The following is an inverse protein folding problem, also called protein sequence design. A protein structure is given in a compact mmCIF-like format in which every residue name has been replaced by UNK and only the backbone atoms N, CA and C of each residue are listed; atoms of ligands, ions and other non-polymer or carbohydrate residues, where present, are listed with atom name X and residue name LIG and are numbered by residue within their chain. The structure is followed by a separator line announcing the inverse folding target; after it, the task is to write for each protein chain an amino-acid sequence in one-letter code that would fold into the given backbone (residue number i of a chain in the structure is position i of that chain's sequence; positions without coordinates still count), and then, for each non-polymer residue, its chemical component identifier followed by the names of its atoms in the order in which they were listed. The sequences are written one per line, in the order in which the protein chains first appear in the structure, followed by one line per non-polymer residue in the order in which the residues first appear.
data_IF_525161363956
#
_entry.id   IF_525161363956
#
_cell.length_a   1.000
_cell.length_b   1.000
_cell.length_c   1.000
_cell.angle_alpha   90.00
_cell.angle_beta   90.00
_cell.angle_gamma   90.00
#
_symmetry.space_group_name_H-M   'P 1'
#
loop_
_entity.id
_entity.type
_entity.pdbx_description
1 polymer ?
#
# COMPACT_ATOMS: atom_id res chain seq x y z
N UNK A 1 5.75 -20.91 -1.05
CA UNK A 1 4.77 -20.05 -0.81
C UNK A 1 5.59 -18.74 -2.04
N UNK A 2 5.03 -18.53 -2.87
CA UNK A 2 5.32 -17.76 -3.95
C UNK A 2 5.69 -16.22 -3.17
N UNK A 3 6.89 -15.39 -3.95
CA UNK A 3 6.98 -13.70 -3.99
C UNK A 3 5.86 -13.74 -3.45
N UNK A 4 5.17 -13.53 -4.43
CA UNK A 4 3.99 -12.83 -4.97
C UNK A 4 2.86 -13.09 -3.81
N UNK A 5 2.77 -13.87 -3.87
CA UNK A 5 1.41 -14.32 -2.25
C UNK A 5 2.39 -13.62 -1.29
N UNK A 6 3.81 -13.41 -1.15
CA UNK A 6 4.34 -13.03 0.34
C UNK A 6 3.99 -11.60 0.23
N UNK A 7 4.42 -10.81 -0.76
CA UNK A 7 3.99 -9.75 -0.54
C UNK A 7 3.08 -8.73 -1.05
N UNK A 8 1.98 -9.65 -1.47
CA UNK A 8 0.26 -9.28 -1.25
C UNK A 8 0.04 -9.29 -0.09
N UNK A 9 0.68 -10.46 0.87
CA UNK A 9 0.27 -10.33 1.95
C UNK A 9 0.17 -9.42 2.83
N UNK A 10 1.95 -9.29 2.63
CA UNK A 10 2.13 -7.77 3.28
C UNK A 10 1.17 -6.59 2.80
N UNK A 11 0.96 -6.44 1.69
CA UNK A 11 0.55 -4.87 1.15
C UNK A 11 -1.01 -5.09 1.92
N UNK A 12 -1.46 -6.29 1.73
CA UNK A 12 -3.05 -6.34 2.54
C UNK A 12 -2.78 -5.77 3.68
N UNK A 13 -1.79 -6.33 4.58
CA UNK A 13 -1.78 -5.31 6.25
C UNK A 13 -1.52 -4.11 5.61
N UNK A 14 -0.92 -3.36 5.39
CA UNK A 14 -1.24 -1.42 4.74
C UNK A 14 -2.42 -1.11 4.88
N UNK A 15 -3.18 -2.13 4.11
CA UNK A 15 -4.83 -1.09 3.83
C UNK A 15 -5.18 -1.49 5.66
N UNK A 16 -5.61 -3.04 6.20
CA UNK A 16 -6.15 -3.23 7.22
C UNK A 16 -5.76 -3.28 8.84
N UNK A 17 -4.34 -2.99 8.73
CA UNK A 17 -3.72 -3.02 10.04
C UNK A 17 -3.11 -1.17 10.39
N UNK A 18 -2.98 -1.81 11.79
CA UNK A 18 -2.53 -0.03 12.29
C UNK A 18 -1.44 0.10 12.58
N UNK A 19 -0.77 0.86 13.13
CA UNK A 19 0.20 1.48 13.24
C UNK A 19 1.71 0.52 13.51
N UNK A 20 1.69 -0.46 14.44
CA UNK A 20 2.39 -1.13 14.60
C UNK A 20 2.80 -2.08 13.78
N UNK A 21 2.01 -2.38 13.17
CA UNK A 21 1.71 -3.25 11.62
C UNK A 21 2.57 -2.26 10.18
N UNK A 22 3.30 -1.54 10.19
CA UNK A 22 3.28 -0.46 9.57
C UNK A 22 4.77 -0.37 10.09
N UNK A 23 5.06 -0.18 11.42
CA UNK A 23 6.43 0.26 11.91
C UNK A 23 7.63 -0.90 11.59
N UNK A 24 6.32 -2.17 11.49
CA UNK A 24 7.02 -3.84 11.11
C UNK A 24 7.43 -3.51 9.65
N UNK A 25 7.33 -3.12 9.02
CA UNK A 25 6.98 -3.48 7.12
C UNK A 25 7.21 -2.76 6.16
N UNK A 26 7.17 -0.97 6.86
CA UNK A 26 7.64 -0.28 6.35
C UNK A 26 9.52 -0.12 6.27
N UNK A 27 10.17 0.35 5.55
CA UNK A 27 11.62 0.48 5.38
C UNK A 27 11.76 1.87 6.03
N UNK A 28 13.05 2.18 5.92
CA UNK A 28 13.51 3.65 7.27
C UNK A 28 12.68 4.61 6.58
N UNK A 29 12.78 4.54 5.36
CA UNK A 29 12.17 5.53 4.43
C UNK A 29 11.08 5.15 3.89
N UNK A 30 9.97 5.64 3.37
CA UNK A 30 9.24 5.18 2.10
C UNK A 30 9.03 6.73 1.33
N UNK A 31 8.56 5.99 -0.28
CA UNK A 31 8.25 7.56 -0.50
C UNK A 31 7.10 7.28 -0.62
N UNK A 32 5.79 8.25 -0.55
CA UNK A 32 4.31 8.23 -0.86
C UNK A 32 4.14 8.97 -2.66
N UNK A 33 3.17 8.53 -3.44
CA UNK A 33 2.78 9.35 -3.86
C UNK A 33 1.23 9.30 -3.81
N UNK A 34 0.91 10.46 -3.45
CA UNK A 34 -1.25 10.60 -3.17
C UNK A 34 -1.40 11.56 -4.32
N UNK A 35 -2.71 11.55 -4.68
CA UNK A 35 -3.23 12.43 -5.45
C UNK A 35 -3.96 13.31 -4.75
N UNK A 36 -4.15 13.34 -3.47
CA UNK A 36 -5.32 14.30 -2.90
C UNK A 36 -4.42 15.20 -1.92
N UNK A 37 -4.34 16.58 -1.82
CA UNK A 37 -3.92 17.83 -1.36
C UNK A 37 -4.13 17.29 -0.07
N UNK A 38 -3.30 17.36 0.90
CA UNK A 38 -3.47 17.58 2.62
C UNK A 38 -2.85 15.93 2.91
N UNK A 39 -2.76 15.03 1.73
CA UNK A 39 -2.32 13.45 2.18
C UNK A 39 -0.61 13.40 2.25
N UNK A 40 -0.14 12.80 2.87
CA UNK A 40 1.32 12.83 3.35
C UNK A 40 2.23 12.32 1.77
N UNK A 41 2.73 13.25 1.48
CA UNK A 41 3.43 12.96 0.05
C UNK A 41 4.62 13.11 -0.26
N UNK A 42 5.66 12.50 -0.67
CA UNK A 42 7.03 13.06 -1.04
C UNK A 42 7.86 12.06 -0.08
N UNK A 43 8.79 11.81 0.59
CA UNK A 43 9.65 11.05 1.29
C UNK A 43 9.31 11.36 2.96
N UNK A 44 9.25 10.54 3.35
CA UNK A 44 8.93 10.40 4.95
C UNK A 44 9.64 9.09 5.47
N UNK A 45 10.04 9.70 6.90
CA UNK A 45 10.22 8.38 7.45
C UNK A 45 9.64 7.33 7.68
N UNK A 46 9.94 5.86 8.91
CA UNK A 46 9.01 5.08 8.81
C UNK A 46 7.90 5.41 9.70
N UNK A 47 8.24 6.26 11.64
CA UNK A 47 7.73 6.50 12.27
C UNK A 47 6.63 7.67 11.68
N UNK A 48 7.10 8.35 10.83
CA UNK A 48 5.99 9.52 10.54
C UNK A 48 4.99 9.11 9.56
N UNK A 49 5.10 7.59 8.52
CA UNK A 49 4.07 7.66 8.17
C UNK A 49 3.31 6.43 8.96
N UNK A 50 4.03 5.96 10.17
CA UNK A 50 2.72 4.68 10.86
C UNK A 50 2.71 5.50 11.65
N UNK A 51 2.85 6.89 12.19
CA UNK A 51 1.89 7.78 12.87
C UNK A 51 0.26 7.91 12.24
N UNK A 52 0.46 7.92 10.14
CA UNK A 52 -0.78 8.61 10.19
C UNK A 52 -1.95 7.36 9.90
N UNK A 53 -1.36 5.87 10.52
CA UNK A 53 -2.28 4.97 10.60
C UNK A 53 -2.70 4.20 12.13
N UNK A 54 -3.57 5.20 12.84
CA UNK A 54 -3.95 5.33 14.13
C UNK A 54 -5.03 4.31 14.74
N UNK A 55 -5.56 3.90 13.30
CA UNK A 55 -6.59 2.41 13.84
C UNK A 55 -6.75 1.93 12.89
N UNK A 56 -6.85 0.67 12.68
CA UNK A 56 -6.72 -0.56 12.19
C UNK A 56 -8.48 -0.54 11.07
N UNK A 57 -9.38 -0.06 11.33
CA UNK A 57 -10.84 -0.14 10.90
C UNK A 57 -11.09 1.21 9.83
N UNK A 58 -10.21 1.54 9.32
CA UNK A 58 -9.84 3.04 8.31
C UNK A 58 -10.41 2.22 6.88
N UNK A 59 -10.58 0.92 6.75
CA UNK A 59 -10.85 0.36 5.13
C UNK A 59 -11.22 -1.12 5.44
N UNK A 60 -12.22 -1.37 4.78
CA UNK A 60 -12.68 -2.45 4.77
C UNK A 60 -13.53 -2.99 3.61
N UNK A 61 -13.53 -4.46 3.48
CA UNK A 61 -14.13 -5.00 2.16
C UNK A 61 -13.27 -4.95 0.90
N UNK A 62 -11.67 -5.24 1.02
CA UNK A 62 -10.69 -5.13 0.58
C UNK A 62 -10.71 -6.18 -0.70
N UNK A 63 -10.60 -5.75 -1.65
CA UNK A 63 -10.32 -6.87 -2.85
C UNK A 63 -9.16 -6.07 -3.56
N UNK A 64 -7.67 -6.86 -4.01
CA UNK A 64 -6.65 -6.74 -4.64
C UNK A 64 -7.25 -7.64 -6.15
N UNK A 65 -7.27 -6.93 -6.95
CA UNK A 65 -7.48 -7.85 -8.35
C UNK A 65 -6.42 -7.19 -9.59
N UNK A 66 -5.85 -8.06 -10.89
CA UNK A 66 -5.10 -7.39 -11.56
C UNK A 66 -3.82 -7.44 -10.99
N UNK A 67 -3.32 -8.61 -10.51
CA UNK A 67 -2.34 -8.14 -9.83
C UNK A 67 -1.30 -8.30 -10.70
N UNK A 68 -0.05 -7.63 -10.37
CA UNK A 68 1.71 -8.11 -11.58
C UNK A 68 2.72 -8.27 -9.98
N UNK A 69 3.35 -8.37 -10.74
CA UNK A 69 4.35 -8.36 -10.47
C UNK A 69 5.97 -8.64 -10.75
N UNK A 70 6.89 -7.57 -10.78
CA UNK A 70 8.27 -7.25 -11.48
C UNK A 70 9.32 -7.54 -10.04
N UNK A 71 10.64 -8.28 -10.73
CA UNK A 71 11.45 -8.42 -9.30
C UNK A 71 13.26 -7.94 -10.60
N UNK A 72 12.75 -6.79 -10.58
CA UNK A 72 13.78 -6.19 -11.22
C UNK A 72 15.50 -6.21 -10.62
N UNK A 73 15.72 -6.57 -9.64
CA UNK A 73 17.03 -7.17 -8.70
C UNK A 73 16.70 -8.47 -7.66
N UNK A 74 17.78 -8.59 -7.28
CA UNK A 74 17.70 -9.95 -6.05
C UNK A 74 16.71 -9.06 -4.80
N UNK A 75 17.06 -7.76 -4.68
CA UNK A 75 16.75 -7.08 -3.11
C UNK A 75 15.56 -6.05 -3.93
N UNK A 76 14.93 -6.08 -5.28
CA UNK A 76 13.99 -5.07 -5.00
C UNK A 76 12.62 -5.70 -5.69
N UNK A 77 11.50 -5.73 -5.52
CA UNK A 77 9.94 -6.30 -5.82
C UNK A 77 9.23 -5.01 -6.46
N UNK A 78 8.35 -4.61 -7.55
CA UNK A 78 7.58 -4.04 -7.15
C UNK A 78 6.37 -5.07 -7.99
N UNK A 79 4.85 -4.59 -7.10
CA UNK A 79 3.75 -4.79 -7.85
C UNK A 79 2.46 -3.59 -8.03
N UNK A 80 1.81 -4.24 -8.59
CA UNK A 80 0.92 -3.48 -9.05
C UNK A 80 -0.84 -4.15 -9.21
N UNK A 81 -1.32 -3.79 -8.96
CA UNK A 81 -3.09 -4.38 -8.39
C UNK A 81 -3.98 -2.96 -8.82
N UNK A 82 -5.12 -3.27 -8.71
CA UNK A 82 -6.34 -2.74 -8.61
C UNK A 82 -7.12 -2.93 -7.21
N UNK A 83 -7.09 -1.93 -6.16
CA UNK A 83 -7.97 -1.82 -5.15
C UNK A 83 -9.20 -1.73 -5.28
N UNK A 84 -10.20 -2.42 -4.78
CA UNK A 84 -11.58 -2.03 -4.58
C UNK A 84 -11.85 -2.45 -2.95
N UNK A 85 -12.15 -1.04 -2.94
CA UNK A 85 -11.89 -1.36 -0.60
C UNK A 85 -13.16 -0.15 -0.55
N UNK A 86 -13.40 -0.30 0.70
CA UNK A 86 -14.93 0.59 1.39
C UNK A 86 -14.19 1.44 2.33
N UNK A 87 -14.14 2.78 2.72
CA UNK A 87 -13.45 3.99 4.07
C UNK A 87 -14.58 2.70 4.83
N UNK A 88 -14.18 3.43 6.13
CA UNK A 88 -14.80 3.00 6.99
C UNK A 88 -16.14 3.47 7.00
N UNK A 89 -16.62 4.63 6.18
CA UNK A 89 -17.90 5.10 6.62
C UNK A 89 -18.98 4.36 5.23
N UNK A 90 -18.33 3.41 4.80
CA UNK A 90 -18.45 2.29 3.81
C UNK A 90 -18.85 3.19 2.42
N UNK A 91 -17.83 4.61 2.51
CA UNK A 91 -17.92 4.82 0.97
C UNK A 91 -16.71 3.96 0.07
N UNK A 92 -16.97 3.55 -1.36
CA UNK A 92 -16.19 2.74 -2.07
C UNK A 92 -15.38 3.21 -2.41
N UNK A 93 -13.50 3.09 -2.39
CA UNK A 93 -12.72 3.94 -2.81
C UNK A 93 -12.19 2.51 -4.32
N UNK A 94 -11.57 3.35 -5.45
CA UNK A 94 -11.21 2.38 -6.17
C UNK A 94 -10.03 2.87 -7.18
N UNK A 95 -8.93 2.24 -6.62
CA UNK A 95 -7.54 3.45 -7.19
C UNK A 95 -6.88 1.40 -8.13
N UNK A 96 -6.20 2.12 -9.06
CA UNK A 96 -4.81 1.63 -9.42
C UNK A 96 -3.58 1.69 -8.10
N UNK A 97 -2.99 0.76 -7.48
CA UNK A 97 -1.77 0.67 -6.86
C UNK A 97 -0.23 0.34 -6.82
N UNK A 98 0.78 1.30 -6.87
CA UNK A 98 2.03 0.62 -7.12
C UNK A 98 2.55 0.41 -6.06
N UNK A 99 3.33 -0.43 -5.75
CA UNK A 99 4.22 -0.65 -4.25
C UNK A 99 5.44 -1.07 -4.32
N UNK A 100 6.43 -0.35 -4.25
CA UNK A 100 8.06 -1.13 -4.72
C UNK A 100 8.47 -1.71 -3.09
N UNK A 101 8.96 -2.72 -2.75
CA UNK A 101 9.39 -3.53 -2.18
C UNK A 101 11.11 -3.68 -1.66
N UNK A 102 11.85 -3.54 -0.77
CA UNK A 102 13.08 -3.66 -0.51
C UNK A 102 12.91 -4.66 0.26
N UNK A 103 13.80 -5.72 -0.16
CA UNK A 103 14.39 -7.08 0.89
C UNK A 103 15.87 -6.80 1.74
N UNK A 104 15.34 -6.81 3.09
CA UNK A 104 16.56 -6.03 3.92
C UNK A 104 16.87 -7.61 4.61
N UNK A 105 17.88 -7.65 5.52
CA UNK A 105 18.11 -8.73 6.89
C UNK A 105 16.61 -9.10 7.23
N UNK A 106 16.03 -7.94 7.87
CA UNK A 106 14.93 -8.78 8.29
C UNK A 106 13.38 -9.07 7.65
N UNK A 107 13.50 -8.80 6.42
CA UNK A 107 12.46 -9.28 5.68
C UNK A 107 12.12 -8.33 4.26
N UNK A 108 11.19 -8.48 3.81
CA UNK A 108 10.68 -7.43 2.58
C UNK A 108 10.20 -5.85 3.64
N UNK A 109 10.20 -5.13 2.84
CA UNK A 109 10.28 -3.66 3.52
C UNK A 109 9.24 -2.63 2.12
N UNK A 110 8.38 -2.36 2.33
CA UNK A 110 7.61 -1.35 1.61
C UNK A 110 8.71 0.00 1.60
N UNK A 111 8.93 0.24 0.44
CA UNK A 111 9.77 1.83 0.19
C UNK A 111 9.03 3.07 -0.69
N UNK A 112 8.13 2.58 -1.27
CA UNK A 112 6.92 3.10 -2.27
C UNK A 112 6.16 2.64 -2.24
N UNK A 113 5.20 3.63 -2.55
CA UNK A 113 3.69 3.35 -2.38
C UNK A 113 2.64 4.23 -3.12
N UNK A 114 2.06 4.13 -4.10
CA UNK A 114 1.39 5.17 -4.92
C UNK A 114 -0.34 4.87 -5.39
N UNK A 115 -1.00 5.55 -4.82
CA UNK A 115 -2.50 5.58 -5.45
C UNK A 115 -2.57 6.30 -6.65
N UNK A 116 -3.10 6.17 -7.71
CA UNK A 116 -4.03 6.58 -8.51
C UNK A 116 -5.68 6.50 -8.90
N UNK A 117 -6.65 7.05 -8.47
CA UNK A 117 -7.74 6.96 -7.85
C UNK A 117 -8.53 6.29 -9.74
N UNK A 118 -9.19 5.55 -9.88
CA UNK A 118 -10.14 5.34 -10.81
C UNK A 118 -11.37 5.98 -10.24
N UNK A 119 -11.97 7.09 -11.71
CA UNK A 119 -13.55 7.60 -11.48
C UNK A 119 -14.03 6.75 -12.34
N UNK A 120 -14.94 6.94 -11.85
CA UNK A 120 -15.70 5.96 -12.96
C UNK A 120 -17.34 6.89 -13.02
N UNK A 121 -17.32 7.30 -14.31
CA UNK A 121 -18.81 8.14 -14.80
C UNK A 121 -19.79 7.28 -14.73
N UNK A 122 -20.15 7.49 -13.54
CA UNK A 122 -21.86 6.12 -13.11
C UNK A 122 -23.02 6.64 -13.64
N UNK A 123 -22.69 8.02 -14.64
CA UNK A 123 -23.80 8.62 -15.65
C UNK A 123 -24.08 7.91 -17.03
N UNK A 124 -22.99 7.34 -16.91
CA UNK A 124 -22.45 6.03 -18.24
C UNK A 124 -23.42 5.34 -18.29
#
# INVERSE_FOLDING_TARGET
MSLEDDLYAIEQGFWLEGEQYFLDHLDERCMLAFPQMGEMHGVHSRERVAATATSSNRWKDLRMADRGLIQPADEVAIISYRAEVKRADGLPYEALIGSAYVRRSNGWKLAFHQHSPIERDDDA
#
